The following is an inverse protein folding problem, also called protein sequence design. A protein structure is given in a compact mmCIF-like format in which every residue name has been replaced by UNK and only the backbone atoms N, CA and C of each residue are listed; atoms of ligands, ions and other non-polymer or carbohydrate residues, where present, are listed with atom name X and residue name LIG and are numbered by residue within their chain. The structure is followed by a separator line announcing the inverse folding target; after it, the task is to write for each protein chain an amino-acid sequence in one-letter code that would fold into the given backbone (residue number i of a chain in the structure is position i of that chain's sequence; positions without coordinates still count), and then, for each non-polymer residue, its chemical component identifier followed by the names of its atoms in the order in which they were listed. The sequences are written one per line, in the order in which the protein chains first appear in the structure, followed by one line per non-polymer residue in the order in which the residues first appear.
data_IF_640987880002
#
_entry.id   IF_640987880002
#
_cell.length_a   1.000
_cell.length_b   1.000
_cell.length_c   1.000
_cell.angle_alpha   90.00
_cell.angle_beta   90.00
_cell.angle_gamma   90.00
#
_symmetry.space_group_name_H-M   'P 1'
#
loop_
_entity.id
_entity.type
_entity.pdbx_description
1 polymer ?
#
# COMPACT_ATOMS: atom_id res chain seq x y z
N UNK A 1 1.76 15.62 -18.63
CA UNK A 1 2.72 15.97 -18.40
C UNK A 1 3.07 15.40 -19.76
N UNK A 2 4.09 15.81 -20.72
CA UNK A 2 4.94 15.17 -21.48
C UNK A 2 5.84 14.80 -20.75
N UNK A 3 6.20 13.51 -20.91
CA UNK A 3 7.22 13.14 -21.02
C UNK A 3 8.81 13.43 -21.24
N UNK A 4 9.34 13.75 -20.50
CA UNK A 4 10.64 14.65 -20.76
C UNK A 4 11.35 14.25 -21.82
N UNK A 5 12.14 15.04 -23.12
CA UNK A 5 12.67 14.25 -23.84
C UNK A 5 13.82 13.55 -23.39
N UNK A 6 14.99 13.77 -22.56
CA UNK A 6 16.01 13.03 -21.83
C UNK A 6 15.48 11.73 -21.59
N UNK A 7 14.31 11.47 -20.94
CA UNK A 7 13.73 10.20 -20.42
C UNK A 7 13.33 9.46 -21.63
N UNK A 8 13.16 9.35 -22.89
CA UNK A 8 12.87 8.86 -24.19
C UNK A 8 13.80 8.48 -24.67
N UNK A 9 15.42 9.58 -24.42
CA UNK A 9 16.67 8.66 -24.74
C UNK A 9 17.24 7.89 -23.90
N UNK A 10 17.20 8.05 -22.80
CA UNK A 10 17.64 6.77 -21.76
C UNK A 10 16.87 5.79 -22.00
N UNK A 11 15.53 6.04 -22.44
CA UNK A 11 15.34 4.66 -22.74
C UNK A 11 15.54 3.81 -24.26
N UNK A 12 16.33 4.17 -24.94
CA UNK A 12 17.02 4.24 -25.86
C UNK A 12 18.10 3.72 -25.97
N UNK A 13 18.66 4.29 -25.15
CA UNK A 13 20.31 3.52 -24.78
C UNK A 13 19.94 2.73 -23.64
N UNK A 14 19.52 2.41 -22.61
CA UNK A 14 18.96 1.18 -21.76
C UNK A 14 19.47 2.13 -20.79
N UNK A 15 19.10 3.03 -20.35
CA UNK A 15 19.42 3.87 -19.16
C UNK A 15 18.80 4.10 -18.30
N UNK A 16 18.37 3.88 -17.11
CA UNK A 16 17.42 4.06 -16.18
C UNK A 16 18.40 5.18 -14.48
N UNK A 17 18.04 6.05 -14.75
CA UNK A 17 18.41 7.20 -13.60
C UNK A 17 17.54 7.26 -12.34
N UNK A 18 17.99 7.42 -11.65
CA UNK A 18 16.98 7.74 -9.99
C UNK A 18 15.80 8.47 -10.33
N UNK A 19 15.94 9.53 -10.70
CA UNK A 19 14.43 10.61 -11.67
C UNK A 19 13.65 9.96 -12.03
N UNK A 20 13.98 9.22 -13.12
CA UNK A 20 13.33 8.43 -13.91
C UNK A 20 12.31 7.74 -13.11
N UNK A 21 12.82 6.71 -12.19
CA UNK A 21 12.60 5.84 -11.19
C UNK A 21 11.37 6.33 -10.20
N UNK A 22 11.48 8.01 -10.05
CA UNK A 22 11.37 8.41 -8.69
C UNK A 22 9.75 8.63 -9.77
N UNK A 23 10.12 9.46 -10.58
CA UNK A 23 8.83 9.93 -11.27
C UNK A 23 7.61 8.50 -11.93
N UNK A 24 8.49 7.70 -12.26
CA UNK A 24 7.36 6.45 -12.45
C UNK A 24 6.33 6.34 -11.26
N UNK A 25 7.86 6.04 -10.26
CA UNK A 25 6.87 5.90 -8.53
C UNK A 25 5.97 6.65 -8.09
N UNK A 26 5.92 7.61 -8.51
CA UNK A 26 5.25 8.79 -8.30
C UNK A 26 3.53 9.17 -9.35
N UNK A 27 4.06 8.92 -9.97
CA UNK A 27 2.93 8.12 -11.13
C UNK A 27 2.55 6.76 -11.45
N UNK A 28 2.26 6.29 -10.81
CA UNK A 28 2.08 4.79 -10.47
C UNK A 28 1.39 4.99 -9.15
N UNK A 29 2.06 5.64 -8.25
CA UNK A 29 0.95 5.40 -6.30
C UNK A 29 -0.10 6.40 -6.97
N UNK A 30 0.11 7.85 -7.58
CA UNK A 30 -0.99 8.35 -7.81
C UNK A 30 -2.02 7.86 -8.10
N UNK A 31 -1.74 6.65 -9.53
CA UNK A 31 -2.97 5.99 -10.26
C UNK A 31 -3.51 5.30 -9.15
N UNK A 32 -2.83 4.60 -8.46
CA UNK A 32 -2.95 3.02 -7.46
C UNK A 32 -4.14 4.09 -6.44
N UNK A 33 -3.30 5.18 -5.84
CA UNK A 33 -4.53 5.98 -5.40
C UNK A 33 -6.12 6.24 -5.55
N UNK A 34 -5.53 6.61 -7.00
CA UNK A 34 -7.60 7.26 -7.82
C UNK A 34 -8.14 5.66 -8.30
N UNK A 35 -7.59 4.64 -8.54
CA UNK A 35 -8.39 3.33 -8.78
C UNK A 35 -8.90 2.84 -7.40
N UNK A 36 -7.94 2.77 -6.09
CA UNK A 36 -8.58 2.57 -4.70
C UNK A 36 -9.75 3.22 -4.45
N UNK A 37 -9.45 4.89 -4.30
CA UNK A 37 -10.79 5.74 -4.28
C UNK A 37 -11.79 5.26 -5.09
N UNK A 38 -11.68 4.97 -6.49
CA UNK A 38 -12.66 4.33 -7.38
C UNK A 38 -13.40 3.23 -7.04
N UNK A 39 -12.46 2.28 -6.59
CA UNK A 39 -13.00 0.91 -6.46
C UNK A 39 -14.32 0.89 -4.47
N UNK A 40 -13.56 2.13 -4.31
CA UNK A 40 -14.14 2.27 -3.01
C UNK A 40 -15.95 2.73 -3.01
N UNK A 41 -15.53 3.66 -4.24
CA UNK A 41 -16.83 4.52 -4.34
C UNK A 41 -17.82 3.74 -4.89
N UNK A 42 -17.40 2.61 -5.66
CA UNK A 42 -18.28 1.60 -6.37
C UNK A 42 -18.70 0.59 -5.76
N UNK A 43 -17.88 0.08 -4.29
CA UNK A 43 -18.24 -0.98 -3.43
C UNK A 43 -19.20 -0.15 -2.52
N UNK A 44 -19.40 1.18 -2.56
CA UNK A 44 -20.61 1.97 -1.23
C UNK A 44 -21.86 1.87 -2.22
N UNK A 45 -21.73 2.30 -3.16
CA UNK A 45 -22.83 2.10 -4.35
C UNK A 45 -23.47 0.90 -4.55
N UNK A 46 -22.71 -0.19 -4.58
CA UNK A 46 -22.97 -1.98 -4.28
C UNK A 46 -23.57 -1.85 -3.20
N UNK A 47 -23.71 -1.43 -2.01
CA UNK A 47 -24.00 -1.60 -1.01
C UNK A 47 -25.74 -1.11 -0.48
N UNK A 48 -25.87 -0.60 -1.88
CA UNK A 48 -27.65 0.10 -2.12
C UNK A 48 -28.16 -1.02 -2.72
N UNK A 49 -29.00 -1.70 -2.42
CA UNK A 49 -29.66 -2.72 -3.15
C UNK A 49 -30.61 -2.19 -4.28
N UNK A 50 -30.86 -1.11 -4.70
CA UNK A 50 -31.44 -0.63 -6.18
C UNK A 50 -30.00 -0.33 -7.05
N UNK A 51 -28.71 -0.90 -6.85
CA UNK A 51 -28.00 -0.57 -7.91
C UNK A 51 -26.83 -1.93 -8.11
N UNK A 52 -27.05 -2.59 -9.67
CA UNK A 52 -26.62 -3.22 -9.70
C UNK A 52 -24.87 -3.03 -10.45
N UNK A 53 -23.66 -3.26 -10.39
CA UNK A 53 -22.69 -2.75 -10.79
C UNK A 53 -22.51 -4.14 -12.43
N UNK A 54 -23.45 -3.85 -13.33
CA UNK A 54 -23.77 -4.43 -14.60
C UNK A 54 -22.39 -4.85 -15.14
N UNK A 55 -21.38 -3.64 -15.03
CA UNK A 55 -20.02 -3.78 -16.08
C UNK A 55 -19.22 -4.33 -15.13
N UNK A 56 -18.53 -4.73 -14.22
CA UNK A 56 -17.90 -5.48 -12.88
C UNK A 56 -16.82 -3.85 -12.86
N UNK A 57 -17.40 -2.79 -12.56
CA UNK A 57 -16.83 -1.68 -12.47
C UNK A 57 -15.61 -1.76 -11.22
N UNK A 58 -16.22 -1.96 -9.85
CA UNK A 58 -15.45 -2.59 -8.84
C UNK A 58 -13.95 -3.16 -9.30
N UNK A 59 -14.33 -4.80 -10.09
CA UNK A 59 -13.51 -5.48 -9.90
C UNK A 59 -12.54 -5.05 -11.19
N UNK A 60 -12.91 -4.37 -12.08
CA UNK A 60 -12.26 -3.86 -12.78
C UNK A 60 -10.99 -2.17 -12.29
N UNK A 61 -11.64 -1.63 -11.34
CA UNK A 61 -10.20 -0.52 -10.71
C UNK A 61 -9.75 -1.27 -9.17
N UNK A 62 -10.07 -2.57 -9.44
CA UNK A 62 -9.23 -3.50 -7.91
C UNK A 62 -8.43 -3.84 -8.68
N UNK A 63 -8.53 -5.09 -9.94
CA UNK A 63 -7.41 -5.58 -10.86
C UNK A 63 -6.09 -4.52 -11.14
N UNK A 64 -6.60 -2.91 -12.09
CA UNK A 64 -5.82 -1.91 -12.02
C UNK A 64 -4.68 -1.25 -10.84
N UNK A 65 -5.66 -1.11 -9.42
CA UNK A 65 -5.32 -0.70 -8.33
C UNK A 65 -4.20 -1.65 -8.16
N UNK A 66 -4.31 -3.34 -8.09
CA UNK A 66 -3.42 -4.13 -8.40
C UNK A 66 -1.90 -4.35 -8.75
N UNK A 67 -2.36 -3.88 -10.17
CA UNK A 67 -1.67 -3.63 -11.41
C UNK A 67 -0.32 -2.83 -11.35
N UNK A 68 -0.82 -1.40 -10.73
CA UNK A 68 -0.02 0.08 -10.43
C UNK A 68 0.62 -0.44 -9.20
N UNK A 69 0.04 -1.22 -8.26
CA UNK A 69 1.11 -1.25 -6.66
C UNK A 69 2.47 -2.48 -6.68
N UNK A 70 1.76 -3.45 -8.26
CA UNK A 70 2.74 -4.23 -8.59
C UNK A 70 3.77 -3.90 -9.02
N UNK A 71 3.84 -2.91 -10.06
CA UNK A 71 4.79 -1.71 -11.12
C UNK A 71 5.27 -0.81 -9.66
N UNK A 72 5.00 -0.49 -8.64
CA UNK A 72 5.63 0.57 -7.62
C UNK A 72 5.89 -0.45 -7.07
N UNK A 73 6.55 -1.56 -6.58
CA UNK A 73 7.10 -2.87 -5.96
C UNK A 73 8.42 -3.18 -6.05
N UNK A 74 8.19 -3.26 -8.02
CA UNK A 74 9.10 -3.96 -8.75
C UNK A 74 10.31 -2.71 -8.98
N UNK A 75 9.76 -1.35 -9.20
CA UNK A 75 10.04 -0.18 -8.87
C UNK A 75 11.09 0.23 -7.49
N UNK A 76 10.69 -0.18 -6.73
CA UNK A 76 11.31 -0.03 -5.03
C UNK A 76 12.06 -1.08 -4.89
N UNK A 77 11.96 -2.46 -5.75
CA UNK A 77 12.82 -3.64 -5.27
C UNK A 77 14.35 -3.04 -5.87
N UNK A 78 14.78 -1.86 -6.70
CA UNK A 78 15.51 -1.34 -6.50
C UNK A 78 16.64 -0.54 -5.66
N UNK A 79 15.89 -0.04 -5.00
CA UNK A 79 16.10 0.59 -3.50
C UNK A 79 16.26 0.04 -2.56
N UNK A 80 16.74 0.70 -1.41
CA UNK A 80 17.14 0.24 -0.07
C UNK A 80 16.31 1.28 0.61
N UNK A 81 15.30 0.94 1.58
CA UNK A 81 14.63 1.24 2.45
C UNK A 81 15.28 1.99 3.67
N UNK A 82 14.83 3.50 4.14
CA UNK A 82 15.72 4.35 5.13
C UNK A 82 15.06 3.87 6.43
N UNK A 83 14.05 3.35 6.57
CA UNK A 83 14.10 3.16 8.21
C UNK A 83 12.14 2.38 7.51
N UNK A 84 11.92 1.86 9.00
CA UNK A 84 10.43 1.19 9.19
C UNK A 84 9.74 2.50 9.76
N UNK A 85 8.37 2.73 8.88
CA UNK A 85 7.38 3.83 9.82
C UNK A 85 6.51 2.65 10.38
N UNK A 86 6.31 3.16 11.75
CA UNK A 86 4.67 2.37 12.42
C UNK A 86 3.70 3.42 12.82
N UNK A 87 2.34 2.99 12.26
CA UNK A 87 1.58 3.53 12.21
C UNK A 87 0.39 2.59 13.50
N UNK A 88 0.38 2.73 14.70
CA UNK A 88 -0.68 2.62 15.79
C UNK A 88 -1.71 3.20 15.74
N UNK A 89 -3.43 2.61 15.10
CA UNK A 89 -4.38 2.72 15.27
C UNK A 89 -5.52 1.95 16.49
N UNK A 90 -6.40 2.58 16.48
CA UNK A 90 -7.24 1.22 17.20
C UNK A 90 -8.36 0.40 16.19
N UNK A 91 -8.40 -0.90 16.19
CA UNK A 91 -8.91 -1.73 15.68
C UNK A 91 -10.28 -2.26 15.99
N UNK A 92 -11.23 -2.74 15.49
CA UNK A 92 -12.07 -3.54 16.28
C UNK A 92 -11.86 -4.73 15.91
N UNK A 93 -11.79 -5.34 17.39
CA UNK A 93 -11.48 -7.27 16.91
C UNK A 93 -12.85 -8.03 17.49
N UNK A 94 -13.02 -8.78 16.84
CA UNK A 94 -13.95 -10.39 17.41
C UNK A 94 -12.97 -11.29 18.02
N UNK A 95 -13.19 -11.49 19.31
CA UNK A 95 -12.75 -12.40 19.92
C UNK A 95 -13.73 -13.96 20.62
N UNK A 96 -13.65 -14.78 20.64
CA UNK A 96 -14.24 -16.05 20.87
C UNK A 96 -14.21 -16.42 22.15
N UNK A 97 -15.58 -16.74 22.80
CA UNK A 97 -14.98 -17.87 23.75
C UNK A 97 -14.05 -18.73 24.22
N UNK A 98 -13.83 -19.64 22.86
CA UNK A 98 -13.03 -20.64 22.82
C UNK A 98 -11.47 -20.38 22.68
N UNK A 99 -11.23 -18.85 22.06
CA UNK A 99 -10.10 -18.35 21.51
C UNK A 99 -9.09 -18.11 23.00
N UNK A 100 -7.90 -18.37 23.08
CA UNK A 100 -7.11 -18.25 24.13
C UNK A 100 -6.81 -16.92 24.66
N UNK A 101 -7.21 -16.66 25.40
CA UNK A 101 -7.11 -15.06 26.43
C UNK A 101 -8.73 -14.41 26.20
N UNK A 102 -9.75 -15.33 25.93
CA UNK A 102 -10.70 -14.26 25.70
C UNK A 102 -11.20 -13.37 26.77
N UNK A 103 -10.91 -13.78 28.07
CA UNK A 103 -10.90 -12.94 29.42
C UNK A 103 -9.73 -12.30 29.66
N UNK A 104 -8.88 -12.61 29.04
CA UNK A 104 -7.05 -11.96 29.36
C UNK A 104 -6.65 -11.06 28.69
N UNK A 105 -7.34 -11.03 27.05
CA UNK A 105 -6.68 -10.04 26.55
C UNK A 105 -6.87 -8.81 26.14
N UNK A 106 -7.50 -8.26 27.13
CA UNK A 106 -8.11 -6.99 27.09
C UNK A 106 -9.20 -6.89 28.30
N UNK A 107 -9.37 -5.63 28.46
CA UNK A 107 -10.05 -4.65 29.67
C UNK A 107 -11.75 -4.60 29.76
N UNK A 108 -12.58 -4.69 30.31
CA UNK A 108 -14.16 -4.12 29.86
C UNK A 108 -14.31 -2.93 29.64
N UNK A 109 -12.81 -2.02 29.39
CA UNK A 109 -13.18 -0.86 29.19
C UNK A 109 -13.01 -1.14 27.58
N UNK A 110 -12.11 -1.80 27.22
CA UNK A 110 -11.94 -2.06 25.36
C UNK A 110 -13.13 -2.90 24.81
N UNK A 111 -13.88 -3.53 25.47
CA UNK A 111 -15.22 -4.05 25.12
C UNK A 111 -16.52 -3.24 24.58
N UNK A 112 -16.83 -3.25 23.22
CA UNK A 112 -17.83 -2.37 22.68
C UNK A 112 -19.17 -2.93 22.40
N UNK A 113 -19.10 -4.26 22.14
CA UNK A 113 -19.99 -5.10 21.90
C UNK A 113 -19.82 -6.53 22.20
N UNK A 114 -20.68 -7.35 23.13
CA UNK A 114 -20.80 -8.66 23.70
C UNK A 114 -22.53 -9.50 22.40
N UNK A 115 -21.62 -10.42 22.14
CA UNK A 115 -22.99 -11.34 21.48
C UNK A 115 -22.83 -13.23 21.76
N UNK A 116 -24.13 -13.41 21.16
CA UNK A 116 -23.65 -14.81 21.50
C UNK A 116 -24.47 -16.03 19.99
N UNK A 117 -24.07 -16.76 19.49
CA UNK A 117 -24.99 -17.53 18.53
C UNK A 117 -24.84 -18.92 18.77
N UNK A 118 -25.75 -19.50 18.39
CA UNK A 118 -25.64 -21.39 17.88
C UNK A 118 -25.09 -21.77 16.91
N UNK A 119 -23.77 -22.15 17.42
CA UNK A 119 -23.27 -23.26 16.51
C UNK A 119 -24.24 -24.32 15.98
N UNK A 120 -24.73 -24.80 14.63
CA UNK A 120 -25.16 -26.05 14.40
C UNK A 120 -24.36 -27.06 14.30
N UNK A 121 -23.03 -26.86 13.77
CA UNK A 121 -21.91 -27.83 13.81
C UNK A 121 -22.03 -28.90 14.75
N UNK A 122 -21.41 -27.73 15.85
CA UNK A 122 -20.69 -28.16 17.18
C UNK A 122 -22.19 -28.50 18.63
N UNK A 123 -23.52 -28.07 17.83
CA UNK A 123 -24.46 -28.07 18.89
C UNK A 123 -24.48 -27.29 19.77
N UNK A 124 -23.58 -26.02 20.42
CA UNK A 124 -23.11 -25.19 21.22
C UNK A 124 -23.71 -24.10 21.08
N UNK A 125 -23.77 -22.92 22.23
CA UNK A 125 -23.70 -21.54 22.10
C UNK A 125 -22.50 -21.12 22.08
N UNK A 126 -22.01 -20.16 21.26
CA UNK A 126 -20.69 -19.47 20.71
C UNK A 126 -20.85 -17.94 21.78
N UNK A 127 -20.00 -17.24 23.01
CA UNK A 127 -20.19 -16.24 22.79
C UNK A 127 -19.12 -15.63 22.38
N UNK A 128 -19.20 -13.88 22.29
CA UNK A 128 -17.88 -13.05 21.32
C UNK A 128 -18.30 -11.86 22.19
N UNK A 129 -17.37 -11.37 22.32
CA UNK A 129 -16.44 -10.08 22.64
C UNK A 129 -15.86 -9.52 21.25
N UNK A 130 -16.75 -8.20 20.61
CA UNK A 130 -16.36 -7.23 19.80
C UNK A 130 -15.03 -6.01 20.52
N UNK A 131 -13.85 -6.21 20.72
CA UNK A 131 -12.99 -5.36 21.23
C UNK A 131 -12.48 -4.32 20.71
N UNK A 132 -11.77 -3.30 21.08
CA UNK A 132 -11.63 -2.12 20.79
C UNK A 132 -9.54 -2.18 20.94
N UNK A 133 -9.11 -3.08 20.24
CA UNK A 133 -7.55 -2.45 20.66
C UNK A 133 -6.50 -2.01 19.91
N UNK A 134 -5.41 -1.76 20.13
CA UNK A 134 -4.52 -0.82 19.43
C UNK A 134 -3.49 -1.75 18.01
N UNK A 135 -3.52 -1.71 17.03
CA UNK A 135 -3.22 -2.31 16.30
C UNK A 135 -1.86 -1.71 15.25
N UNK A 136 -0.92 -2.00 15.58
CA UNK A 136 0.18 -0.68 14.59
C UNK A 136 0.50 -1.54 13.30
N UNK A 137 0.10 -0.57 12.55
CA UNK A 137 0.59 -1.17 11.14
C UNK A 137 2.20 -0.49 10.81
N UNK A 138 2.93 -1.47 9.90
CA UNK A 138 4.29 -1.13 9.87
C UNK A 138 4.67 -1.03 8.13
N UNK A 139 5.46 -0.08 7.65
CA UNK A 139 5.89 0.26 6.55
C UNK A 139 6.97 0.10 6.33
N UNK A 140 7.71 -0.59 5.26
CA UNK A 140 9.45 0.09 4.81
C UNK A 140 9.24 1.74 4.09
N UNK A 141 9.85 2.49 4.56
CA UNK A 141 9.96 4.04 4.08
C UNK A 141 11.26 4.17 3.06
N UNK A 142 10.78 4.94 2.09
CA UNK A 142 11.63 5.09 0.71
C UNK A 142 11.37 6.74 0.83
N UNK A 143 12.61 8.09 1.47
CA UNK A 143 12.55 9.15 1.03
C UNK A 143 13.60 9.32 -0.36
N UNK A 144 12.93 9.90 -1.02
CA UNK A 144 13.60 10.64 -2.05
C UNK A 144 13.65 11.89 -2.05
N UNK A 145 13.48 12.63 -1.13
CA UNK A 145 13.45 14.38 -0.64
C UNK A 145 12.06 15.10 -1.43
N UNK A 146 11.93 15.24 -2.64
CA UNK A 146 10.61 15.65 -3.02
C UNK A 146 9.37 15.17 -2.87
N UNK A 147 10.05 13.38 -2.49
CA UNK A 147 8.54 12.62 -2.25
C UNK A 147 9.12 11.17 -1.76
N UNK A 148 8.46 10.73 -0.97
CA UNK A 148 7.96 9.41 -0.23
C UNK A 148 7.47 8.62 -0.59
N UNK A 149 7.65 6.89 0.04
CA UNK A 149 7.14 6.25 -0.54
C UNK A 149 6.68 5.05 0.69
N UNK A 150 5.78 4.18 0.92
CA UNK A 150 5.59 3.31 1.75
C UNK A 150 5.23 2.17 1.52
N UNK A 151 6.02 0.77 1.54
CA UNK A 151 5.47 -0.61 1.40
C UNK A 151 5.24 -1.19 2.80
N UNK A 152 3.80 -1.39 2.88
CA UNK A 152 3.27 -2.55 3.82
C UNK A 152 3.96 -3.56 3.45
N UNK A 153 4.44 -3.87 5.38
CA UNK A 153 5.36 -5.27 5.82
C UNK A 153 4.21 -5.73 7.03
N UNK A 154 4.23 -6.90 7.11
CA UNK A 154 3.78 -7.69 8.15
C UNK A 154 4.91 -7.61 9.26
N UNK A 155 3.65 -7.31 10.52
CA UNK A 155 4.91 -7.25 11.78
C UNK A 155 5.90 -8.07 11.72
N UNK A 156 5.57 -9.82 11.66
CA UNK A 156 6.31 -10.75 11.62
C UNK A 156 7.97 -10.53 10.62
N UNK A 157 7.93 -9.96 9.55
CA UNK A 157 8.80 -9.73 8.62
C UNK A 157 9.65 -8.11 9.44
N UNK A 158 8.96 -7.41 10.08
CA UNK A 158 10.20 -6.15 10.21
C UNK A 158 11.30 -6.73 11.40
N UNK A 159 11.89 -7.99 11.70
CA UNK A 159 12.88 -8.46 12.16
C UNK A 159 13.90 -9.25 11.24
N UNK A 160 13.41 -8.97 9.84
CA UNK A 160 14.19 -9.07 8.60
C UNK A 160 14.72 -7.78 8.69
N UNK A 161 14.91 -6.55 8.96
CA UNK A 161 15.54 -5.61 8.49
C UNK A 161 16.03 -4.95 9.90
N UNK A 162 16.77 -5.55 10.55
CA UNK A 162 17.25 -5.28 11.72
C UNK A 162 18.58 -4.03 11.97
N UNK A 163 18.91 -3.74 10.93
CA UNK A 163 19.47 -2.43 10.94
C UNK A 163 18.86 -0.75 10.58
N UNK A 164 17.52 -1.34 10.50
CA UNK A 164 16.67 0.11 10.10
C UNK A 164 15.73 0.54 11.51
N UNK A 165 16.12 1.57 11.81
CA UNK A 165 14.97 1.87 12.85
C UNK A 165 13.54 1.89 12.74
N UNK A 166 12.94 1.88 14.01
CA UNK A 166 11.61 1.81 13.57
C UNK A 166 11.15 3.36 14.41
N UNK A 167 10.28 4.23 13.32
CA UNK A 167 9.73 5.34 13.94
C UNK A 167 8.10 5.02 13.74
N UNK A 168 7.77 5.78 14.82
CA UNK A 168 6.43 6.17 15.26
C UNK A 168 6.15 7.21 14.46
N UNK A 169 4.90 7.21 13.62
CA UNK A 169 4.74 8.66 12.89
C UNK A 169 3.28 8.83 12.74
N UNK A 170 2.60 8.52 14.25
CA UNK A 170 1.49 8.79 14.41
C UNK A 170 0.46 8.38 13.35
N UNK A 171 -0.43 9.05 12.60
CA UNK A 171 -1.60 8.60 11.14
C UNK A 171 -0.75 8.80 9.86
N UNK A 172 -1.10 7.96 8.70
CA UNK A 172 -0.70 7.82 7.26
C UNK A 172 -1.97 8.19 6.50
N UNK A 173 -2.88 9.50 6.42
CA UNK A 173 -3.68 10.07 5.64
C UNK A 173 -3.32 9.90 4.06
N UNK A 174 -3.71 8.95 3.33
CA UNK A 174 -3.24 9.92 1.83
C UNK A 174 -4.56 9.87 1.15
N UNK A 175 -4.49 10.62 0.10
CA UNK A 175 -5.77 10.69 -1.12
C UNK A 175 -5.05 10.33 -2.64
N UNK A 176 -6.20 9.75 -3.09
CA UNK A 176 -6.19 10.71 -5.13
C UNK A 176 -5.48 11.77 -4.72
N UNK A 177 -4.90 12.39 -6.29
CA UNK A 177 -4.59 13.44 -6.56
C UNK A 177 -4.65 13.77 -8.26
N UNK A 178 -4.74 14.78 -8.58
CA UNK A 178 -5.26 15.36 -9.88
C UNK A 178 -4.28 14.04 -10.70
N UNK A 179 -4.34 13.73 -11.71
CA UNK A 179 -3.27 12.62 -13.14
C UNK A 179 -2.63 13.37 -13.94
N UNK A 180 -3.08 14.83 -14.35
CA UNK A 180 -2.84 15.13 -15.52
C UNK A 180 -1.44 15.59 -15.69
N UNK A 181 -0.84 15.80 -14.81
CA UNK A 181 1.03 15.86 -14.66
C UNK A 181 1.76 14.61 -14.32
N UNK A 182 0.95 13.59 -14.31
CA UNK A 182 2.09 12.05 -14.53
C UNK A 182 2.36 11.54 -15.93
N UNK A 183 3.53 11.12 -15.43
CA UNK A 183 3.92 10.17 -16.85
C UNK A 183 2.91 9.44 -17.76
N UNK A 184 3.17 8.55 -19.08
CA UNK A 184 2.45 7.90 -19.61
C UNK A 184 2.52 6.23 -19.00
N UNK A 185 1.20 5.69 -19.12
CA UNK A 185 1.32 4.42 -18.54
C UNK A 185 2.36 3.40 -19.54
N UNK A 186 1.98 3.94 -20.86
CA UNK A 186 2.87 3.16 -21.87
C UNK A 186 4.27 3.55 -21.55
N UNK A 187 5.15 4.81 -21.25
CA UNK A 187 6.34 4.55 -20.96
C UNK A 187 6.38 4.29 -19.76
N UNK A 188 6.07 4.22 -18.16
CA UNK A 188 5.82 3.33 -17.23
C UNK A 188 6.44 2.19 -18.11
N UNK A 189 5.34 1.51 -18.68
CA UNK A 189 5.46 0.20 -18.80
C UNK A 189 6.72 -0.43 -19.63
N UNK A 190 7.45 0.68 -20.41
CA UNK A 190 8.58 0.09 -20.57
C UNK A 190 9.78 0.24 -19.76
N UNK A 191 9.70 1.43 -18.68
CA UNK A 191 10.52 0.83 -17.92
C UNK A 191 10.26 -0.51 -17.00
N UNK A 192 9.59 -0.53 -17.07
CA UNK A 192 9.47 -1.95 -15.81
C UNK A 192 9.37 -2.67 -16.47
N UNK A 193 9.24 -3.05 -18.02
CA UNK A 193 9.62 -4.58 -19.09
C UNK A 193 11.35 -4.30 -18.92
N UNK A 194 12.24 -3.14 -18.67
CA UNK A 194 13.82 -3.40 -19.14
C UNK A 194 13.83 -3.64 -17.73
N UNK A 195 13.38 -3.50 -16.44
CA UNK A 195 13.68 -4.20 -15.05
C UNK A 195 13.33 -5.29 -14.97
N UNK A 196 12.40 -5.77 -15.56
CA UNK A 196 12.09 -7.09 -15.78
C UNK A 196 13.15 -8.35 -16.75
N UNK A 197 13.36 -7.55 -17.90
CA UNK A 197 14.45 -8.14 -18.59
C UNK A 197 15.98 -8.00 -17.97
N UNK A 198 16.21 -7.01 -17.33
CA UNK A 198 17.87 -7.08 -16.14
C UNK A 198 18.35 -6.53 -17.75
N UNK A 199 18.09 -5.64 -18.92
CA UNK A 199 18.07 -4.61 -19.57
C UNK A 199 18.82 -3.04 -19.78
N UNK A 200 19.04 -3.09 -18.52
CA UNK A 200 19.55 -1.74 -18.25
C UNK A 200 20.63 -1.38 -17.54
N UNK A 201 21.57 -0.13 -17.96
CA UNK A 201 22.61 0.65 -16.79
C UNK A 201 22.04 1.12 -16.04
N UNK A 202 21.82 1.10 -15.14
CA UNK A 202 21.25 1.93 -13.87
C UNK A 202 22.42 3.27 -12.94
N UNK A 203 22.13 4.37 -13.27
CA UNK A 203 22.83 5.67 -13.11
C UNK A 203 22.32 6.30 -11.64
N UNK A 204 23.00 5.60 -10.51
CA UNK A 204 22.72 6.34 -9.89
C UNK A 204 23.05 7.86 -9.45
N UNK A 205 22.00 8.64 -9.14
CA UNK A 205 22.35 10.01 -9.35
C UNK A 205 22.04 10.23 -7.27
N UNK A 206 21.68 9.71 -7.07
CA UNK A 206 21.35 9.70 -5.02
C UNK A 206 22.27 10.48 -4.47
N UNK A 207 23.72 10.28 -4.62
CA UNK A 207 24.58 11.02 -4.30
C UNK A 207 24.96 12.29 -4.63
N UNK A 208 24.03 13.23 -5.86
CA UNK A 208 24.24 13.98 -6.43
C UNK A 208 23.14 15.18 -5.81
N UNK A 209 22.53 14.75 -4.64
CA UNK A 209 21.46 15.67 -3.99
C UNK A 209 21.62 16.21 -2.68
N UNK A 210 22.70 15.70 -2.17
CA UNK A 210 23.57 15.80 -0.44
C UNK A 210 23.94 16.94 -0.16
N UNK A 211 24.44 17.32 -1.28
CA UNK A 211 25.04 18.65 -1.45
C UNK A 211 25.19 20.21 -1.81
N UNK A 212 23.60 20.55 -1.75
CA UNK A 212 23.51 21.87 -1.53
C UNK A 212 22.24 22.46 0.05
#
# INVERSE_FOLDING_TARGET
METPKEYSKNLKNKILTTEMLVDCLFSVNKRAKNCRDKEREYRDKNRNHYYTDKYDTEEKYRKKKEEYYSQKEKILSLFTPDCIHAETQTKRVRIYDYEVGYETNYTIDDVVYSGHFFNRETNEYVCFDDVMLPYTHYYLFYDFGKCSFHTPIDHSLVKNYPELEVKNIGSLMTYGKNIDVLLSTHFVNKVIAMIEGEDYTYLDTKSQLLTC
#
